data_IF_666977475233
#
_entry.id   IF_666977475233
#
_cell.length_a   1.000
_cell.length_b   1.000
_cell.length_c   1.000
_cell.angle_alpha   90.00
_cell.angle_beta   90.00
_cell.angle_gamma   90.00
#
_symmetry.space_group_name_H-M   'P 1'
#
loop_
_entity.id
_entity.type
_entity.pdbx_description
1 polymer ?
#
# COMPACT_ATOMS: atom_id res chain seq x y z
N UNK A 1 7.88 -55.72 31.03
CA UNK A 1 6.12 -55.44 31.57
C UNK A 1 6.15 -54.54 31.82
N UNK A 2 6.42 -52.77 31.73
CA UNK A 2 6.60 -51.78 32.02
C UNK A 2 6.31 -51.18 31.20
N UNK A 3 5.57 -51.45 30.05
CA UNK A 3 4.84 -50.07 29.42
C UNK A 3 3.37 -50.40 28.99
N UNK A 4 2.32 -50.67 30.18
CA UNK A 4 0.91 -51.27 30.08
C UNK A 4 0.26 -50.13 31.24
N UNK A 5 2.05 -49.45 32.30
CA UNK A 5 1.71 -49.10 33.69
C UNK A 5 1.79 -47.56 33.13
N UNK A 6 2.35 -46.89 32.54
CA UNK A 6 2.30 -46.08 31.91
C UNK A 6 1.44 -44.83 31.10
N UNK A 7 0.40 -46.06 30.58
CA UNK A 7 -0.99 -45.36 29.64
C UNK A 7 -1.85 -45.19 30.44
N UNK A 8 -2.12 -45.79 31.61
CA UNK A 8 -2.96 -45.91 32.22
C UNK A 8 -3.35 -44.58 33.30
N UNK A 9 -2.33 -44.00 33.66
CA UNK A 9 -1.40 -42.64 34.14
C UNK A 9 -2.03 -41.65 33.34
N UNK A 10 -1.89 -41.63 32.52
CA UNK A 10 -1.64 -40.07 31.43
C UNK A 10 -4.15 -40.26 31.08
N UNK A 11 -4.54 -41.69 31.19
CA UNK A 11 -6.02 -41.41 30.72
C UNK A 11 -6.67 -41.26 32.01
N UNK A 12 -6.73 -41.40 33.26
CA UNK A 12 -6.63 -40.56 34.61
C UNK A 12 -6.70 -38.77 34.66
N UNK A 13 -6.08 -38.79 33.96
CA UNK A 13 -5.17 -36.98 33.93
C UNK A 13 -6.42 -36.25 33.45
N UNK A 14 -7.06 -36.50 31.65
CA UNK A 14 -7.83 -36.21 31.20
C UNK A 14 -9.46 -36.42 31.70
N UNK A 15 -9.82 -37.37 32.67
CA UNK A 15 -11.28 -37.20 33.00
C UNK A 15 -11.25 -36.02 34.07
N UNK A 16 -10.52 -35.43 34.56
CA UNK A 16 -10.94 -34.69 35.69
C UNK A 16 -10.03 -33.30 35.32
N UNK A 17 -9.98 -32.98 34.14
CA UNK A 17 -9.93 -31.55 33.49
C UNK A 17 -10.92 -30.96 33.36
N UNK A 18 -11.52 -29.43 33.94
CA UNK A 18 -12.29 -29.21 34.53
C UNK A 18 -12.50 -29.04 32.95
N UNK A 19 -13.48 -29.45 32.22
CA UNK A 19 -14.49 -28.75 30.63
C UNK A 19 -14.85 -27.22 30.79
N UNK A 20 -13.40 -26.51 30.24
CA UNK A 20 -14.28 -25.37 30.00
C UNK A 20 -14.81 -25.32 28.51
N UNK A 21 -15.91 -25.93 28.55
CA UNK A 21 -17.04 -25.04 28.15
C UNK A 21 -16.82 -23.71 27.93
N UNK A 22 -15.88 -23.19 26.71
CA UNK A 22 -15.90 -21.31 26.22
C UNK A 22 -17.30 -21.44 26.03
N UNK A 23 -18.34 -20.80 26.96
CA UNK A 23 -19.46 -20.15 26.23
C UNK A 23 -19.00 -19.54 25.14
N UNK A 24 -18.89 -19.94 23.87
CA UNK A 24 -19.00 -19.14 22.80
C UNK A 24 -20.19 -18.41 22.28
N UNK A 25 -19.96 -17.11 23.34
CA UNK A 25 -20.55 -16.00 23.22
C UNK A 25 -20.69 -15.42 21.04
N UNK A 26 -21.84 -15.95 20.85
CA UNK A 26 -22.10 -15.63 19.35
C UNK A 26 -22.40 -14.13 19.51
N UNK A 27 -20.90 -13.45 19.67
CA UNK A 27 -20.97 -12.13 18.78
C UNK A 27 -21.49 -11.93 17.30
N UNK A 28 -22.96 -11.53 17.64
CA UNK A 28 -23.58 -10.89 16.87
C UNK A 28 -22.52 -9.86 16.06
N UNK A 29 -21.54 -10.14 15.03
CA UNK A 29 -21.02 -9.04 14.17
C UNK A 29 -22.31 -8.35 13.33
N UNK A 30 -22.81 -7.15 14.33
CA UNK A 30 -23.33 -6.52 13.51
C UNK A 30 -22.95 -5.65 12.45
N UNK A 31 -22.64 -6.86 11.61
CA UNK A 31 -21.58 -6.22 10.11
C UNK A 31 -22.49 -4.87 9.52
N UNK A 32 -21.71 -3.82 10.47
CA UNK A 32 -21.30 -2.28 9.95
C UNK A 32 -21.15 -2.04 8.56
N UNK A 33 -21.99 -2.33 7.40
CA UNK A 33 -21.42 -2.20 6.38
C UNK A 33 -21.18 -0.64 6.57
N UNK A 34 -19.72 -0.43 6.55
CA UNK A 34 -19.42 1.05 6.52
C UNK A 34 -19.08 1.64 5.50
N UNK A 35 -19.32 2.65 5.13
CA UNK A 35 -19.11 3.73 3.69
C UNK A 35 -18.56 4.60 3.75
N UNK A 36 -16.94 3.69 3.39
CA UNK A 36 -15.78 4.78 3.38
C UNK A 36 -15.58 5.62 2.63
N UNK A 37 -16.06 7.50 3.24
CA UNK A 37 -15.42 8.28 2.68
C UNK A 37 -14.72 9.62 3.45
N UNK A 38 -13.82 9.79 2.35
CA UNK A 38 -12.57 11.13 2.65
C UNK A 38 -12.48 11.86 1.34
N UNK A 39 -12.13 12.72 2.14
CA UNK A 39 -11.64 13.81 0.74
C UNK A 39 -10.28 14.70 1.32
N UNK A 40 -8.78 14.53 0.99
CA UNK A 40 -7.79 15.60 1.39
C UNK A 40 -7.35 16.20 -0.02
N UNK A 41 -6.23 17.20 0.03
CA UNK A 41 -5.77 18.11 -0.52
C UNK A 41 -4.05 18.05 0.09
N UNK A 42 -3.15 18.55 -0.65
CA UNK A 42 -2.17 19.08 -0.13
C UNK A 42 -1.42 19.61 -1.35
N UNK A 43 -0.40 20.64 -1.11
CA UNK A 43 0.30 21.16 -2.01
C UNK A 43 1.71 21.46 -1.53
N UNK A 44 2.71 21.58 -1.97
CA UNK A 44 4.30 22.37 -1.73
C UNK A 44 3.96 23.34 -2.84
N UNK A 45 4.65 24.74 -2.73
CA UNK A 45 4.82 25.58 -3.62
C UNK A 45 6.51 27.05 -2.80
N UNK A 46 7.30 25.83 -2.77
CA UNK A 46 8.81 26.18 -2.65
C UNK A 46 9.90 26.86 -3.61
N UNK A 47 9.37 28.38 -3.77
CA UNK A 47 10.72 28.88 -4.68
C UNK A 47 12.60 28.52 -4.55
N UNK A 48 12.60 28.53 -3.00
CA UNK A 48 13.67 28.09 -2.81
C UNK A 48 14.45 26.66 -3.29
N UNK A 49 13.63 25.82 -2.76
CA UNK A 49 14.16 24.26 -3.31
C UNK A 49 13.70 24.01 -4.35
N UNK A 50 12.45 24.59 -5.30
CA UNK A 50 12.03 24.48 -6.11
C UNK A 50 10.72 23.52 -6.34
N UNK A 51 10.77 23.15 -5.19
CA UNK A 51 9.61 21.71 -4.23
C UNK A 51 8.19 22.61 -5.31
N UNK A 52 7.89 22.06 -5.96
CA UNK A 52 6.46 22.15 -6.61
C UNK A 52 5.46 20.91 -6.69
N UNK A 53 4.90 20.63 -5.93
CA UNK A 53 3.59 19.11 -6.19
C UNK A 53 2.33 20.11 -5.47
N UNK A 54 1.33 19.15 -5.72
CA UNK A 54 0.11 19.11 -5.06
C UNK A 54 -0.15 17.28 -5.59
N UNK A 55 -1.51 16.88 -4.42
CA UNK A 55 -2.12 15.94 -4.77
C UNK A 55 -3.53 16.10 -3.88
N UNK A 56 -4.71 15.47 -4.55
CA UNK A 56 -5.71 15.40 -4.37
C UNK A 56 -6.32 13.91 -4.00
N UNK A 57 -7.14 12.98 -3.52
CA UNK A 57 -7.88 12.14 -3.08
C UNK A 57 -9.29 12.48 -3.23
N UNK A 58 -10.06 11.98 -3.59
CA UNK A 58 -11.42 11.66 -3.02
C UNK A 58 -11.86 9.70 -3.05
N UNK A 59 -12.44 9.42 -1.68
CA UNK A 59 -12.54 7.98 -1.68
C UNK A 59 -14.26 8.67 -1.03
N UNK A 60 -15.61 7.63 -2.04
CA UNK A 60 -16.53 6.91 -2.02
C UNK A 60 -16.99 6.03 -2.02
N UNK A 61 -17.24 5.06 -1.05
CA UNK A 61 -17.33 3.70 -0.75
C UNK A 61 -16.15 2.98 -1.76
N UNK A 62 -16.54 2.27 -2.71
CA UNK A 62 -15.23 1.54 -3.72
C UNK A 62 -14.74 2.72 -4.61
N UNK A 63 -15.22 3.95 -5.07
CA UNK A 63 -14.10 4.31 -5.67
C UNK A 63 -13.72 5.75 -5.11
N UNK A 64 -12.26 5.29 -5.62
CA UNK A 64 -11.40 6.17 -5.27
C UNK A 64 -11.13 7.48 -6.76
N UNK A 65 -10.69 8.85 -6.78
CA UNK A 65 -10.17 9.15 -7.75
C UNK A 65 -9.35 10.45 -6.96
N UNK A 66 -8.33 10.59 -7.87
CA UNK A 66 -7.13 11.70 -7.31
C UNK A 66 -6.76 12.35 -8.78
N UNK A 67 -5.33 12.90 -8.29
CA UNK A 67 -4.45 13.14 -8.98
C UNK A 67 -3.41 13.94 -7.52
N UNK A 68 -1.86 13.44 -8.48
CA UNK A 68 -1.02 14.19 -8.26
C UNK A 68 0.05 15.16 -9.44
N UNK A 69 0.34 16.36 -9.29
CA UNK A 69 1.75 17.37 -9.93
C UNK A 69 2.63 16.96 -9.10
N UNK A 70 3.64 17.01 -10.41
CA UNK A 70 4.96 17.10 -9.85
C UNK A 70 6.38 17.62 -10.91
N UNK A 71 6.28 19.16 -10.55
CA UNK A 71 7.46 19.84 -11.55
C UNK A 71 8.83 19.14 -10.93
N UNK A 72 9.48 18.22 -12.01
CA UNK A 72 9.88 16.99 -11.79
C UNK A 72 11.64 17.78 -12.07
N UNK A 73 12.87 17.18 -11.52
CA UNK A 73 13.86 17.99 -11.69
C UNK A 73 14.56 17.57 -13.55
N UNK A 74 14.21 16.74 -14.21
CA UNK A 74 14.56 17.02 -15.43
C UNK A 74 13.65 18.09 -16.28
N UNK A 75 13.28 19.15 -15.49
CA UNK A 75 12.41 20.40 -16.19
C UNK A 75 10.91 20.01 -16.59
N UNK A 76 10.54 18.69 -16.96
CA UNK A 76 9.36 18.12 -17.26
C UNK A 76 8.06 18.15 -15.82
N UNK A 77 7.05 19.01 -16.02
CA UNK A 77 5.87 18.69 -15.44
C UNK A 77 5.06 17.18 -15.37
N UNK A 78 4.91 16.67 -14.36
CA UNK A 78 3.97 15.25 -14.42
C UNK A 78 2.94 15.78 -13.82
N UNK A 79 1.85 15.17 -14.65
CA UNK A 79 0.70 14.75 -14.40
C UNK A 79 -0.02 13.57 -13.99
N UNK A 80 -0.33 13.12 -12.77
CA UNK A 80 -1.13 11.69 -12.57
C UNK A 80 -2.69 11.64 -12.41
N UNK A 81 -3.32 11.38 -13.06
CA UNK A 81 -4.85 11.28 -13.07
C UNK A 81 -5.09 9.75 -13.13
N UNK A 82 -5.59 9.48 -11.61
CA UNK A 82 -6.16 8.22 -11.08
C UNK A 82 -7.46 7.91 -11.13
N UNK A 83 -7.56 6.63 -10.95
CA UNK A 83 -8.84 5.79 -10.43
C UNK A 83 -8.85 4.83 -9.89
N UNK A 84 -9.36 4.36 -9.12
CA UNK A 84 -10.37 2.71 -8.83
C UNK A 84 -11.38 2.19 -8.51
N UNK A 85 -11.83 1.06 -8.74
CA UNK A 85 -12.85 0.21 -8.36
C UNK A 85 -13.14 -1.24 -7.87
N UNK A 86 -13.81 -1.47 -7.67
CA UNK A 86 -14.65 -3.10 -7.82
C UNK A 86 -14.23 -3.92 -9.15
N UNK A 87 -14.64 -2.83 -9.79
CA UNK A 87 -14.54 -3.96 -11.15
C UNK A 87 -13.48 -3.29 -12.11
N UNK A 88 -12.79 -2.60 -11.68
CA UNK A 88 -11.55 -2.17 -12.97
C UNK A 88 -10.08 -2.29 -12.12
N UNK A 89 -10.35 -2.49 -11.09
CA UNK A 89 -9.32 -1.87 -10.10
C UNK A 89 -8.49 -0.80 -10.50
N UNK A 90 -6.69 -0.80 -9.76
CA UNK A 90 -6.18 0.73 -10.05
C UNK A 90 -6.13 1.15 -12.11
N UNK A 91 -6.59 2.30 -12.42
CA UNK A 91 -6.14 2.39 -13.49
C UNK A 91 -5.68 4.46 -13.56
N UNK A 92 -4.46 4.65 -14.39
CA UNK A 92 -3.91 5.87 -14.28
C UNK A 92 -3.54 6.14 -15.16
N UNK A 93 -3.80 7.84 -15.62
CA UNK A 93 -3.15 8.28 -17.09
C UNK A 93 -1.76 8.86 -16.65
N UNK A 94 -1.12 8.97 -17.32
CA UNK A 94 0.12 9.68 -16.72
C UNK A 94 0.29 11.03 -18.11
N UNK A 95 0.55 11.85 -17.96
CA UNK A 95 0.76 13.06 -18.43
C UNK A 95 2.50 13.39 -18.08
N UNK A 96 3.66 13.61 -18.99
CA UNK A 96 4.63 14.21 -19.12
C UNK A 96 4.43 15.83 -19.65
N UNK A 97 4.83 16.85 -19.48
CA UNK A 97 4.93 18.22 -20.12
C UNK A 97 6.31 18.90 -20.54
N UNK A 98 6.34 19.09 -21.32
CA UNK A 98 7.67 19.82 -21.23
C UNK A 98 9.29 18.64 -22.19
N UNK A 99 10.38 19.25 -22.36
CA UNK A 99 11.43 18.49 -22.66
C UNK A 99 12.16 18.20 -21.51
N UNK A 100 12.61 17.02 -21.27
CA UNK A 100 13.50 16.28 -20.79
C UNK A 100 14.77 16.51 -20.79
N UNK A 101 15.58 16.80 -19.59
CA UNK A 101 17.13 17.34 -20.05
C UNK A 101 17.65 16.25 -19.08
N UNK A 102 18.47 15.27 -19.71
CA UNK A 102 18.79 14.61 -18.89
C UNK A 102 20.71 14.88 -19.24
N UNK A 103 21.40 15.13 -18.46
CA UNK A 103 22.74 15.45 -18.64
C UNK A 103 23.37 13.96 -19.52
N UNK A 104 23.86 14.09 -20.72
CA UNK A 104 24.88 13.04 -21.03
C UNK A 104 25.90 13.02 -20.39
N UNK A 105 26.29 12.18 -19.65
CA UNK A 105 27.13 11.76 -18.92
C UNK A 105 28.49 12.00 -19.70
N UNK A 106 29.46 12.30 -19.03
CA UNK A 106 30.77 12.31 -19.54
C UNK A 106 31.23 11.13 -19.50
N UNK A 107 31.60 10.14 -20.21
CA UNK A 107 31.56 8.61 -19.89
C UNK A 107 33.57 9.24 -19.95
N UNK A 108 33.81 9.46 -18.16
CA UNK A 108 35.01 8.85 -17.74
C UNK A 108 35.96 8.26 -18.42
N UNK A 109 35.99 7.39 -19.24
CA UNK A 109 36.50 5.94 -19.79
C UNK A 109 36.94 6.94 -20.88
N UNK A 110 38.59 7.33 -20.70
CA UNK A 110 39.78 6.86 -22.12
C UNK A 110 39.41 5.46 -22.16
N UNK A 111 38.76 4.63 -23.02
CA UNK A 111 39.14 3.64 -23.62
C UNK A 111 40.39 3.93 -24.72
N UNK A 112 41.45 3.59 -24.58
CA UNK A 112 42.38 3.79 -25.77
C UNK A 112 42.17 2.30 -26.51
N UNK A 113 40.98 2.61 -27.33
CA UNK A 113 40.58 1.32 -28.43
C UNK A 113 41.34 0.96 -29.29
N UNK A 114 43.05 0.64 -28.81
CA UNK A 114 44.36 -0.16 -29.84
C UNK A 114 43.60 -1.20 -30.10
N UNK A 115 43.84 -1.20 -31.79
CA UNK A 115 43.28 -2.17 -32.66
C UNK A 115 44.44 -2.27 -33.06
#
# INVERSE_FOLDING_TARGET
MFKIIVLGVCLAVVAAAPYYGGDYNRHHEDHHHSHPKYKFRYGVKDGYTHDHKSAWEHRDGDVVKGQYTLDEADGTHRVVDYSSNHKSGFQVHVQRNGQARHPHGTSYVKIDQHY
#
